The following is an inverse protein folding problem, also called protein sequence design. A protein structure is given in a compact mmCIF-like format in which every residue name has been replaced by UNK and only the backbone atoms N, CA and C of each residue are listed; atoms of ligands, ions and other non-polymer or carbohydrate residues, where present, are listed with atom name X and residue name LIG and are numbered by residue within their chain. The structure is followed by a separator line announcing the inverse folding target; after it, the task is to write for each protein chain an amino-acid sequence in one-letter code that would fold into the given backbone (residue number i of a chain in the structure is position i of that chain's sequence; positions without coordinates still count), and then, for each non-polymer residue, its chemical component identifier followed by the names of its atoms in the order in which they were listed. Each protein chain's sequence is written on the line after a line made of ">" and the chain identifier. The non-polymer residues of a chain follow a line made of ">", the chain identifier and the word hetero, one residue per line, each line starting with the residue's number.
data_IF_465728434635
#
_entry.id   IF_465728434635
#
_cell.length_a   1.000
_cell.length_b   1.000
_cell.length_c   1.000
_cell.angle_alpha   90.00
_cell.angle_beta   90.00
_cell.angle_gamma   90.00
#
_symmetry.space_group_name_H-M   'P 1'
#
loop_
_entity.id
_entity.type
_entity.pdbx_description
1 polymer ?
#
# COMPACT_ATOMS: atom_id res chain seq x y z
N UNK A 1 54.82 13.52 -66.41
CA UNK A 1 55.45 13.35 -65.50
C UNK A 1 54.60 13.30 -64.31
N UNK A 2 53.88 12.30 -63.62
CA UNK A 2 52.67 12.76 -62.82
C UNK A 2 53.57 11.60 -61.47
N UNK A 3 53.45 12.76 -60.27
CA UNK A 3 54.30 12.21 -59.21
C UNK A 3 53.11 10.70 -58.22
N UNK A 4 54.21 9.86 -58.15
CA UNK A 4 54.00 8.66 -57.06
C UNK A 4 53.11 9.00 -55.13
N UNK A 5 51.93 8.76 -55.44
CA UNK A 5 51.81 8.86 -53.98
C UNK A 5 51.75 7.49 -53.36
N UNK A 6 52.92 7.09 -52.66
CA UNK A 6 53.00 6.08 -52.02
C UNK A 6 52.85 6.42 -50.93
N UNK A 7 51.51 5.84 -50.19
CA UNK A 7 51.17 5.44 -48.80
C UNK A 7 51.24 4.21 -48.81
N UNK A 8 52.07 3.81 -48.02
CA UNK A 8 52.52 1.95 -47.74
C UNK A 8 51.83 2.28 -46.72
N UNK A 9 50.44 1.37 -47.13
CA UNK A 9 49.40 1.19 -46.38
C UNK A 9 49.59 -0.09 -44.75
N UNK A 10 49.24 0.26 -43.55
CA UNK A 10 49.41 -0.63 -42.31
C UNK A 10 48.26 -1.65 -42.65
N UNK A 11 47.43 -2.09 -43.68
CA UNK A 11 46.26 -2.59 -43.34
C UNK A 11 46.92 -4.06 -44.23
N UNK A 12 48.33 -3.96 -44.87
CA UNK A 12 48.17 -5.13 -45.65
C UNK A 12 48.06 -7.16 -44.77
N UNK A 13 47.75 -6.71 -43.61
CA UNK A 13 48.00 -7.97 -42.44
C UNK A 13 46.56 -8.26 -42.41
N UNK A 14 45.77 -7.65 -42.88
CA UNK A 14 43.90 -7.82 -42.34
C UNK A 14 43.82 -8.48 -43.43
N UNK A 15 44.14 -8.66 -44.86
CA UNK A 15 43.67 -9.13 -45.74
C UNK A 15 43.31 -10.88 -45.48
N UNK A 16 42.35 -11.43 -45.32
CA UNK A 16 42.50 -13.04 -45.38
C UNK A 16 42.62 -13.62 -46.60
N UNK A 17 42.54 -12.95 -47.49
CA UNK A 17 42.19 -13.91 -49.15
C UNK A 17 43.08 -13.17 -50.03
N UNK A 18 43.58 -14.17 -50.76
CA UNK A 18 44.77 -14.15 -51.69
C UNK A 18 44.08 -13.15 -52.68
N UNK A 19 44.67 -12.39 -53.10
CA UNK A 19 44.62 -11.15 -53.92
C UNK A 19 44.74 -11.65 -55.42
N UNK A 20 43.49 -10.88 -56.03
CA UNK A 20 43.56 -11.61 -57.59
C UNK A 20 44.75 -11.05 -58.91
N UNK A 21 45.00 -11.85 -59.68
CA UNK A 21 46.36 -11.03 -60.65
C UNK A 21 45.10 -10.29 -61.24
N UNK A 22 45.65 -8.96 -61.24
CA UNK A 22 45.11 -7.61 -62.03
C UNK A 22 44.76 -7.80 -63.56
N UNK A 23 44.98 -8.91 -63.79
CA UNK A 23 44.69 -9.33 -66.13
C UNK A 23 43.19 -9.70 -65.75
N UNK A 24 42.36 -10.36 -64.32
CA UNK A 24 41.48 -10.76 -64.32
C UNK A 24 40.49 -10.14 -63.77
N UNK A 25 40.53 -8.67 -63.24
CA UNK A 25 40.21 -7.76 -62.38
C UNK A 25 40.35 -6.46 -63.13
N UNK A 26 39.34 -6.37 -64.22
CA UNK A 26 38.72 -4.99 -64.83
C UNK A 26 38.41 -3.67 -64.23
N UNK A 27 39.13 -3.01 -62.99
CA UNK A 27 38.15 -1.66 -62.97
C UNK A 27 37.23 -0.86 -63.16
N UNK A 28 36.41 -0.98 -62.90
CA UNK A 28 34.78 -0.65 -63.71
C UNK A 28 34.44 0.89 -63.02
N UNK A 29 34.47 2.13 -63.69
CA UNK A 29 34.07 3.60 -62.98
C UNK A 29 32.39 3.31 -62.91
N UNK A 30 32.19 2.34 -63.31
CA UNK A 30 30.68 2.25 -62.99
C UNK A 30 30.60 1.53 -61.86
N UNK A 31 31.23 0.58 -61.41
CA UNK A 31 31.43 -0.13 -60.06
C UNK A 31 31.78 0.49 -59.07
N UNK A 32 32.99 1.43 -59.26
CA UNK A 32 33.14 2.22 -57.89
C UNK A 32 32.09 3.06 -57.66
N UNK A 33 31.08 3.46 -58.94
CA UNK A 33 30.10 4.91 -58.67
C UNK A 33 29.28 3.89 -57.64
N UNK A 34 28.82 2.87 -57.94
CA UNK A 34 27.68 1.91 -57.65
C UNK A 34 28.30 1.50 -56.08
N UNK A 35 29.41 1.46 -55.66
CA UNK A 35 30.18 0.80 -54.25
C UNK A 35 29.82 1.66 -53.30
N UNK A 36 30.46 3.37 -53.71
CA UNK A 36 30.15 4.46 -53.43
C UNK A 36 28.94 4.98 -52.95
N UNK A 37 27.88 4.51 -53.61
CA UNK A 37 26.10 4.52 -53.41
C UNK A 37 25.62 4.13 -51.87
N UNK A 38 26.06 2.38 -52.19
CA UNK A 38 25.96 1.82 -51.34
C UNK A 38 26.73 1.86 -50.43
N UNK A 39 28.08 2.14 -49.70
CA UNK A 39 28.14 2.39 -48.90
C UNK A 39 27.96 3.85 -48.48
N UNK A 40 27.28 4.97 -48.92
CA UNK A 40 26.88 6.51 -48.35
C UNK A 40 25.28 6.06 -47.78
N UNK A 41 24.68 4.61 -48.59
CA UNK A 41 22.90 4.17 -48.17
C UNK A 41 23.25 3.76 -47.17
N UNK A 42 24.20 2.83 -47.00
CA UNK A 42 24.16 1.47 -45.40
C UNK A 42 24.78 2.47 -44.15
N UNK A 43 25.52 3.78 -44.38
CA UNK A 43 26.36 4.87 -43.40
C UNK A 43 24.62 5.62 -42.86
N UNK A 44 23.57 6.20 -43.96
CA UNK A 44 22.52 6.67 -43.48
C UNK A 44 21.49 6.07 -42.76
N UNK A 45 21.74 4.28 -43.10
CA UNK A 45 20.33 4.03 -42.60
C UNK A 45 21.16 3.25 -40.80
N UNK A 46 22.53 3.07 -41.01
CA UNK A 46 23.15 3.13 -39.74
C UNK A 46 22.85 4.02 -38.80
N UNK A 47 22.78 5.35 -39.26
CA UNK A 47 22.67 6.96 -38.17
C UNK A 47 21.40 6.89 -38.28
N UNK A 48 20.27 6.32 -38.97
CA UNK A 48 19.15 6.30 -38.25
C UNK A 48 18.36 5.33 -37.43
N UNK A 49 19.08 4.46 -37.63
CA UNK A 49 18.25 3.21 -36.80
C UNK A 49 19.38 3.57 -35.48
N UNK A 50 20.60 3.84 -35.25
CA UNK A 50 21.32 4.60 -33.84
C UNK A 50 20.36 5.53 -33.34
N UNK A 51 20.06 6.47 -34.13
CA UNK A 51 19.15 7.49 -33.68
C UNK A 51 17.97 6.91 -33.16
N UNK A 52 17.30 5.47 -33.81
CA UNK A 52 15.85 5.74 -33.55
C UNK A 52 15.98 4.80 -32.21
N UNK A 53 17.18 3.37 -31.88
CA UNK A 53 17.46 2.72 -31.02
C UNK A 53 18.15 3.66 -29.64
N UNK A 54 18.46 4.86 -29.84
CA UNK A 54 18.58 5.91 -28.79
C UNK A 54 17.65 6.88 -28.44
N UNK A 55 16.52 6.42 -28.93
CA UNK A 55 15.18 7.24 -28.45
C UNK A 55 14.60 6.72 -27.73
N UNK A 56 14.74 7.30 -26.51
CA UNK A 56 13.67 6.82 -25.25
C UNK A 56 12.28 6.89 -25.86
N UNK A 57 11.62 5.81 -26.23
CA UNK A 57 10.04 5.16 -26.17
C UNK A 57 9.50 5.24 -25.05
N UNK A 58 8.32 6.26 -24.15
CA UNK A 58 7.56 5.83 -23.30
C UNK A 58 6.60 5.18 -24.03
N UNK A 59 6.56 3.54 -23.46
CA UNK A 59 5.12 2.36 -23.61
C UNK A 59 4.90 1.91 -22.46
N UNK A 60 3.88 2.35 -22.05
CA UNK A 60 2.73 1.93 -21.36
C UNK A 60 2.54 0.97 -21.51
N UNK A 61 2.74 -0.48 -20.88
CA UNK A 61 2.05 -1.98 -20.75
C UNK A 61 1.44 -2.29 -19.35
N UNK A 62 0.07 -2.72 -19.71
CA UNK A 62 -0.97 -3.15 -18.89
C UNK A 62 -0.34 -4.28 -18.59
N UNK A 63 0.01 -4.85 -17.04
CA UNK A 63 0.84 -5.98 -16.83
C UNK A 63 -0.52 -6.14 -15.49
N UNK A 64 -0.98 -7.34 -15.40
CA UNK A 64 -1.49 -8.36 -14.62
C UNK A 64 -0.80 -8.48 -13.62
N UNK A 65 -0.93 -7.67 -12.53
CA UNK A 65 -0.42 -7.83 -11.27
C UNK A 65 -0.42 -8.92 -10.64
N UNK A 66 0.57 -10.05 -9.97
CA UNK A 66 0.07 -11.24 -9.94
C UNK A 66 0.19 -11.33 -7.99
N UNK A 67 0.58 -9.82 -7.54
CA UNK A 67 0.66 -9.80 -6.05
C UNK A 67 -0.58 -9.90 -5.48
N UNK A 68 -1.31 -11.17 -5.01
CA UNK A 68 -2.21 -10.88 -4.38
C UNK A 68 -2.32 -10.29 -2.74
N UNK A 69 -2.02 -9.02 -2.88
CA UNK A 69 -1.84 -7.90 -1.99
C UNK A 69 -3.76 -8.41 -1.47
N UNK A 70 -3.87 -8.84 -0.35
CA UNK A 70 -5.17 -9.47 0.39
C UNK A 70 -6.64 -7.80 0.46
N UNK A 71 -5.85 -7.00 0.45
CA UNK A 71 -6.82 -5.98 1.27
C UNK A 71 -6.52 -4.51 0.89
N UNK A 72 -7.42 -3.76 -0.01
CA UNK A 72 -7.25 -2.25 -0.41
C UNK A 72 -7.24 -1.42 0.62
N UNK A 73 -6.51 -0.92 0.92
CA UNK A 73 -6.61 0.63 2.12
C UNK A 73 -6.91 1.86 1.52
N UNK A 74 -8.43 2.08 1.91
CA UNK A 74 -8.89 3.28 1.93
C UNK A 74 -9.14 4.09 2.62
N UNK A 75 -9.00 5.02 2.82
CA UNK A 75 -8.34 6.05 3.59
C UNK A 75 -9.97 7.34 2.84
N UNK A 76 -10.87 7.55 3.97
CA UNK A 76 -12.03 8.55 3.51
C UNK A 76 -12.13 9.57 4.93
N UNK A 77 -12.47 11.03 4.40
CA UNK A 77 -12.87 11.86 5.68
C UNK A 77 -14.15 12.36 4.77
N UNK A 78 -15.30 12.15 5.47
CA UNK A 78 -16.68 12.30 5.13
C UNK A 78 -17.82 12.93 6.26
N UNK A 79 -18.20 14.23 5.88
CA UNK A 79 -19.15 14.98 7.06
C UNK A 79 -20.39 14.81 6.72
N UNK A 80 -21.35 14.71 7.52
CA UNK A 80 -22.59 14.45 7.48
C UNK A 80 -23.14 15.22 8.83
N UNK A 81 -24.00 16.44 8.29
CA UNK A 81 -24.26 17.64 9.20
C UNK A 81 -25.90 17.73 9.80
N UNK A 82 -26.80 16.43 9.31
CA UNK A 82 -27.53 16.79 9.52
C UNK A 82 -28.25 14.77 10.00
N UNK A 83 -27.05 13.85 9.80
CA UNK A 83 -27.52 13.04 10.94
C UNK A 83 -26.34 12.47 11.92
N UNK A 84 -26.63 11.62 12.90
CA UNK A 84 -26.49 11.29 14.03
C UNK A 84 -24.86 10.27 13.31
N UNK A 85 -23.94 10.34 14.45
CA UNK A 85 -22.71 9.34 14.17
C UNK A 85 -23.23 7.81 14.37
N UNK A 86 -24.51 7.45 15.26
CA UNK A 86 -25.29 6.15 15.94
C UNK A 86 -26.17 5.74 14.96
N UNK A 87 -26.79 6.54 13.71
CA UNK A 87 -27.52 5.79 12.72
C UNK A 87 -26.00 5.72 11.30
N UNK A 88 -25.21 6.18 11.29
CA UNK A 88 -24.30 5.85 10.37
C UNK A 88 -23.62 4.92 10.39
N UNK A 89 -23.76 4.24 9.43
CA UNK A 89 -22.96 2.85 8.80
C UNK A 89 -22.26 2.83 7.77
N UNK A 90 -21.19 1.86 7.93
CA UNK A 90 -20.16 2.28 6.44
C UNK A 90 -20.22 0.57 6.30
N UNK A 91 -20.57 0.37 4.86
CA UNK A 91 -20.84 -0.63 4.25
C UNK A 91 -19.37 -0.77 2.88
N UNK A 92 -18.65 -1.55 2.31
CA UNK A 92 -17.91 -2.26 1.27
C UNK A 92 -18.83 -3.18 0.11
N UNK A 93 -18.68 -2.44 -0.91
CA UNK A 93 -19.48 -3.32 -2.10
C UNK A 93 -18.01 -3.37 -3.29
N UNK A 94 -17.89 -4.25 -3.74
CA UNK A 94 -16.77 -4.63 -4.69
C UNK A 94 -17.42 -5.63 -6.04
N UNK A 95 -17.51 -5.01 -7.54
CA UNK A 95 -17.92 -5.58 -8.55
C UNK A 95 -17.41 -7.04 -8.49
N UNK A 96 -16.19 -7.58 -7.91
CA UNK A 96 -16.11 -8.89 -7.19
C UNK A 96 -17.23 -9.61 -6.58
N UNK A 97 -18.20 -8.74 -6.11
CA UNK A 97 -18.78 -9.39 -4.88
C UNK A 97 -18.85 -9.83 -3.57
N UNK A 98 -18.03 -8.68 -3.46
CA UNK A 98 -17.42 -8.88 -1.81
C UNK A 98 -17.88 -7.58 -1.23
N UNK A 99 -19.34 -7.97 -0.10
CA UNK A 99 -19.96 -7.15 0.13
C UNK A 99 -19.77 -7.33 1.70
N UNK A 100 -19.42 -6.31 2.62
CA UNK A 100 -19.11 -6.01 3.88
C UNK A 100 -20.38 -4.75 4.46
N UNK A 101 -21.24 -4.99 5.27
CA UNK A 101 -21.85 -4.30 5.76
C UNK A 101 -21.73 -3.85 7.11
N UNK A 102 -21.67 -2.51 7.58
CA UNK A 102 -21.41 -2.80 9.32
C UNK A 102 -19.98 -2.87 9.68
N UNK A 103 -19.30 -1.97 8.47
CA UNK A 103 -17.76 -2.08 8.94
C UNK A 103 -17.28 -1.03 10.15
N UNK A 104 -16.93 -1.43 11.02
CA UNK A 104 -16.49 -1.03 12.38
C UNK A 104 -15.09 -0.56 12.53
N UNK A 105 -14.27 -1.49 11.87
CA UNK A 105 -12.91 -1.55 12.02
C UNK A 105 -12.43 -0.10 11.56
N UNK A 106 -11.23 0.27 12.11
CA UNK A 106 -10.49 1.24 11.71
C UNK A 106 -11.40 2.34 11.24
N UNK A 107 -12.75 3.00 11.27
CA UNK A 107 -13.88 3.76 11.19
C UNK A 107 -13.73 4.59 12.54
N UNK A 108 -13.62 5.80 12.68
CA UNK A 108 -13.40 7.04 13.50
C UNK A 108 -14.61 7.63 13.15
N UNK A 109 -15.55 7.57 14.27
CA UNK A 109 -17.13 8.68 14.33
C UNK A 109 -16.79 9.85 15.16
N UNK A 110 -16.67 11.61 14.91
CA UNK A 110 -16.70 12.40 15.58
C UNK A 110 -17.92 12.98 15.47
N UNK A 111 -18.33 13.81 16.38
CA UNK A 111 -19.40 14.96 16.21
C UNK A 111 -19.05 15.98 15.70
N UNK A 112 -19.51 16.53 14.46
CA UNK A 112 -19.96 17.96 14.39
C UNK A 112 -20.80 19.01 14.81
N UNK A 113 -20.66 20.11 14.31
CA UNK A 113 -21.39 21.39 14.38
C UNK A 113 -22.03 21.56 13.41
N UNK A 114 -22.78 22.30 12.56
CA UNK A 114 -24.06 22.45 11.77
C UNK A 114 -23.03 23.81 10.95
N UNK A 115 -21.56 24.39 11.62
CA UNK A 115 -20.65 24.53 10.82
C UNK A 115 -20.08 23.99 10.54
N UNK A 116 -19.70 22.65 10.80
CA UNK A 116 -18.31 21.75 10.28
C UNK A 116 -17.64 21.49 11.26
N UNK A 117 -17.36 22.26 12.56
CA UNK A 117 -16.53 22.10 13.16
C UNK A 117 -16.66 20.93 14.54
N UNK A 118 -15.60 19.82 14.91
CA UNK A 118 -15.70 19.27 15.75
C UNK A 118 -15.42 19.50 16.91
N UNK A 119 -17.01 18.99 17.60
CA UNK A 119 -17.39 19.52 18.67
C UNK A 119 -16.83 18.39 19.91
N UNK A 120 -16.92 17.50 19.43
CA UNK A 120 -16.95 16.05 20.23
C UNK A 120 -15.39 15.28 20.06
N UNK A 121 -15.21 14.60 21.27
CA UNK A 121 -14.31 13.37 21.18
C UNK A 121 -14.72 12.45 20.38
N UNK A 122 -13.14 11.72 19.55
CA UNK A 122 -13.45 10.85 18.52
C UNK A 122 -13.50 9.59 19.40
N UNK A 123 -14.22 8.46 19.81
CA UNK A 123 -13.77 7.33 20.43
C UNK A 123 -12.68 6.50 19.49
N UNK A 124 -12.19 5.99 20.14
CA UNK A 124 -11.31 4.68 19.82
C UNK A 124 -12.18 3.06 20.06
N UNK A 125 -11.72 2.23 19.06
CA UNK A 125 -12.47 0.77 19.22
C UNK A 125 -12.56 0.53 20.33
N UNK A 126 -11.70 0.48 21.73
CA UNK A 126 -11.59 0.24 23.24
C UNK A 126 -12.42 0.80 24.07
N UNK A 127 -12.46 1.98 23.71
CA UNK A 127 -13.19 2.96 24.52
C UNK A 127 -14.77 2.87 23.92
N UNK A 128 -15.29 2.63 23.01
CA UNK A 128 -16.51 2.14 22.29
C UNK A 128 -16.89 1.05 22.75
N UNK A 129 -16.24 -0.14 23.06
CA UNK A 129 -16.33 -1.53 23.84
C UNK A 129 -16.71 -1.26 24.78
N UNK A 130 -16.23 -0.82 25.32
CA UNK A 130 -15.94 -0.67 27.28
C UNK A 130 -17.74 0.80 27.30
N UNK A 131 -17.77 1.26 26.44
CA UNK A 131 -19.14 1.94 26.90
C UNK A 131 -20.55 1.32 26.28
N UNK A 132 -20.23 0.28 25.59
CA UNK A 132 -21.27 -0.75 25.04
C UNK A 132 -21.94 -1.88 25.83
N UNK A 133 -20.27 -1.98 26.60
CA UNK A 133 -20.50 -2.88 27.91
C UNK A 133 -21.01 -2.43 29.30
N UNK A 134 -20.87 -1.07 29.21
CA UNK A 134 -21.60 -0.07 30.29
C UNK A 134 -22.99 -0.44 30.47
N UNK A 135 -23.36 0.23 28.88
CA UNK A 135 -24.63 0.65 28.87
C UNK A 135 -25.57 -0.85 28.08
N UNK A 136 -24.90 -2.29 28.35
CA UNK A 136 -25.95 -3.03 28.80
C UNK A 136 -26.58 -3.46 29.74
N UNK A 137 -27.81 -3.23 29.41
CA UNK A 137 -28.80 -3.48 30.09
C UNK A 137 -28.96 -4.53 30.76
N UNK A 138 -28.49 -5.12 31.46
CA UNK A 138 -28.39 -6.48 32.67
C UNK A 138 -30.01 -7.27 33.31
N UNK A 139 -29.89 -8.29 32.62
CA UNK A 139 -31.51 -8.81 33.03
C UNK A 139 -31.52 -8.61 34.87
N UNK A 140 -32.78 -9.06 35.00
CA UNK A 140 -33.16 -8.95 36.92
C UNK A 140 -32.30 -10.04 37.26
N UNK A 141 -32.32 -10.99 36.15
CA UNK A 141 -31.66 -12.70 36.59
C UNK A 141 -30.26 -12.28 36.59
N UNK A 142 -29.32 -11.54 35.96
CA UNK A 142 -27.90 -11.50 35.68
C UNK A 142 -27.64 -10.60 36.62
N UNK A 143 -28.42 -9.02 37.44
CA UNK A 143 -28.64 -8.55 38.43
C UNK A 143 -28.36 -9.61 39.55
N UNK A 144 -29.22 -10.43 39.78
CA UNK A 144 -29.22 -10.81 41.29
C UNK A 144 -27.88 -11.61 41.42
N UNK A 145 -27.43 -12.78 40.52
CA UNK A 145 -26.24 -13.68 40.70
C UNK A 145 -25.60 -12.62 40.63
N UNK A 146 -25.29 -11.28 40.01
CA UNK A 146 -24.15 -10.26 39.85
C UNK A 146 -24.08 -9.36 41.69
N UNK A 147 -25.06 -9.14 42.43
CA UNK A 147 -25.31 -9.05 43.60
C UNK A 147 -25.26 -10.13 44.83
N UNK A 148 -25.56 -11.38 44.24
CA UNK A 148 -25.18 -12.60 45.00
C UNK A 148 -23.68 -12.97 45.00
N UNK A 149 -22.92 -12.43 44.16
CA UNK A 149 -21.47 -12.43 44.00
C UNK A 149 -21.03 -11.51 45.09
N UNK A 150 -21.42 -10.56 44.99
CA UNK A 150 -21.00 -9.59 46.28
C UNK A 150 -21.39 -9.38 47.49
N UNK A 151 -22.91 -10.38 47.76
CA UNK A 151 -22.82 -11.13 49.09
C UNK A 151 -22.21 -11.97 49.58
N UNK A 152 -21.58 -12.87 49.18
CA UNK A 152 -20.59 -13.94 49.34
C UNK A 152 -19.52 -13.56 50.18
N UNK A 153 -19.24 -12.48 49.48
CA UNK A 153 -17.57 -11.96 50.31
C UNK A 153 -18.05 -11.44 51.97
N UNK A 154 -19.50 -11.04 52.15
CA UNK A 154 -19.49 -10.65 53.48
C UNK A 154 -19.69 -11.78 54.77
N UNK A 155 -18.07 -11.81 54.94
CA UNK A 155 -18.34 -13.19 55.90
C UNK A 155 -19.09 -12.60 57.66
N UNK A 156 -20.05 -12.12 57.23
CA UNK A 156 -21.01 -11.19 58.62
C UNK A 156 -20.03 -10.50 60.19
N UNK A 157 -18.78 -10.21 59.50
CA UNK A 157 -17.97 -10.17 60.76
C UNK A 157 -18.24 -11.26 61.86
N UNK A 158 -17.96 -12.46 61.64
CA UNK A 158 -18.31 -13.59 62.77
C UNK A 158 -16.63 -13.58 63.20
N UNK A 159 -15.57 -12.05 62.94
CA UNK A 159 -14.57 -12.34 63.97
C UNK A 159 -14.61 -11.40 65.13
N UNK A 160 -14.00 -12.09 65.95
CA UNK A 160 -13.92 -11.02 67.26
C UNK A 160 -13.41 -9.99 67.45
N UNK A 161 -12.25 -9.61 65.87
CA UNK A 161 -11.64 -8.41 66.14
C UNK A 161 -11.78 -7.94 64.48
N UNK A 162 -11.94 -6.46 64.33
CA UNK A 162 -12.31 -6.04 63.23
C UNK A 162 -10.97 -5.38 62.75
N UNK A 163 -9.91 -5.41 63.63
CA UNK A 163 -8.46 -5.10 62.94
C UNK A 163 -7.58 -6.39 62.19
N UNK A 164 -8.13 -7.31 62.59
CA UNK A 164 -7.49 -8.54 61.98
C UNK A 164 -7.73 -8.54 60.43
N UNK A 165 -8.95 -8.05 59.61
CA UNK A 165 -9.64 -8.17 58.55
C UNK A 165 -8.93 -7.37 57.83
N UNK A 166 -8.69 -5.78 58.03
CA UNK A 166 -7.92 -4.91 57.70
C UNK A 166 -6.69 -5.32 57.86
N UNK A 167 -6.03 -5.97 58.76
CA UNK A 167 -4.62 -6.25 58.34
C UNK A 167 -4.22 -7.35 57.73
N UNK A 168 -4.97 -8.40 57.19
CA UNK A 168 -4.56 -9.58 56.49
C UNK A 168 -4.96 -9.20 55.21
N UNK A 169 -5.53 -7.97 54.47
CA UNK A 169 -5.60 -7.89 52.71
C UNK A 169 -5.22 -6.53 52.58
N UNK A 170 -4.80 -6.34 51.55
CA UNK A 170 -4.19 -5.13 51.02
C UNK A 170 -4.99 -4.15 50.75
N UNK A 171 -6.52 -4.11 50.61
CA UNK A 171 -7.52 -3.51 50.06
C UNK A 171 -8.65 -3.97 51.41
N UNK A 172 -9.29 -3.21 51.76
CA UNK A 172 -10.58 -3.19 52.37
C UNK A 172 -11.41 -2.27 52.06
N UNK A 173 -12.81 -2.95 51.80
CA UNK A 173 -13.83 -1.38 51.96
C UNK A 173 -14.72 -1.76 52.57
N UNK A 174 -15.00 -1.52 53.49
CA UNK A 174 -16.10 -0.98 54.56
C UNK A 174 -17.48 -0.26 55.09
N UNK A 175 -18.48 -1.07 54.10
CA UNK A 175 -19.84 0.05 53.94
C UNK A 175 -20.52 -0.17 55.30
N UNK A 176 -20.34 1.02 56.18
CA UNK A 176 -21.27 1.00 57.44
C UNK A 176 -22.35 1.65 57.31
N UNK A 177 -23.22 1.18 57.40
CA UNK A 177 -24.88 1.67 57.35
C UNK A 177 -25.69 1.45 58.29
N UNK A 178 -26.44 2.37 58.73
CA UNK A 178 -27.76 1.77 59.70
C UNK A 178 -28.81 2.23 59.25
N UNK A 179 -29.86 1.42 59.57
CA UNK A 179 -31.30 1.35 59.29
C UNK A 179 -32.32 2.42 59.99
#
# INVERSE_FOLDING_TARGET
>A
MLPQVASRSWYHSYDAFRSVPKDLSEASTSGASMTLLAMVTCIVLFVCEMQAFLTCKLSTRIVIDSNQDETLKINFDVTMIDMNCDFVTVGVWDAFGTDRMNVTRNVMKQRIDHKGERTGHAYTEDEVAELEFSDASFTSEELAELDSDWGSSSDHFKHDNFQGVVDAHDFTMVNFYAD
#
